data_IF_987672890563
#
_entry.id   IF_987672890563
#
_cell.length_a   1.000
_cell.length_b   1.000
_cell.length_c   1.000
_cell.angle_alpha   90.00
_cell.angle_beta   90.00
_cell.angle_gamma   90.00
#
_symmetry.space_group_name_H-M   'P 1'
#
loop_
_entity.id
_entity.type
_entity.pdbx_description
1 polymer ?
#
# COMPACT_ATOMS: atom_id res chain seq x y z
N UNK A 1 16.88 -13.15 -20.86
CA UNK A 1 15.64 -13.12 -19.98
C UNK A 1 14.53 -13.69 -20.90
N UNK A 2 13.65 -14.73 -20.83
CA UNK A 2 12.58 -14.86 -21.85
C UNK A 2 11.86 -13.89 -21.56
N UNK A 3 10.71 -14.35 -22.19
CA UNK A 3 9.43 -12.61 -21.86
C UNK A 3 8.33 -13.53 -22.75
N UNK A 4 7.01 -13.40 -22.07
CA UNK A 4 5.72 -13.88 -22.82
C UNK A 4 5.12 -12.96 -23.33
N UNK A 5 4.52 -13.03 -24.56
CA UNK A 5 3.72 -11.48 -25.15
C UNK A 5 2.79 -12.26 -25.23
N UNK A 6 1.46 -11.46 -24.79
CA UNK A 6 0.33 -11.55 -25.52
C UNK A 6 -0.28 -10.45 -26.23
N UNK A 7 -0.89 -10.72 -27.35
CA UNK A 7 -1.33 -9.19 -27.94
C UNK A 7 -2.89 -9.32 -27.75
N UNK A 8 -3.66 -8.14 -27.72
CA UNK A 8 -5.01 -7.90 -27.24
C UNK A 8 -6.04 -7.87 -28.85
N UNK A 9 -7.23 -8.24 -28.78
CA UNK A 9 -7.60 -9.01 -30.23
C UNK A 9 -7.85 -8.14 -31.38
N UNK A 10 -6.73 -6.87 -30.74
CA UNK A 10 -7.15 -5.12 -31.44
C UNK A 10 -5.44 -5.43 -32.31
N UNK A 11 -4.42 -6.35 -31.82
CA UNK A 11 -3.04 -6.59 -32.33
C UNK A 11 -2.25 -4.87 -32.16
N UNK A 12 -3.19 -3.87 -31.12
CA UNK A 12 -2.69 -2.65 -30.77
C UNK A 12 -2.03 -2.82 -29.88
N UNK A 13 -2.02 -3.79 -28.62
CA UNK A 13 -1.52 -3.92 -27.36
C UNK A 13 -1.43 -5.03 -27.60
N UNK A 14 0.47 -5.08 -26.89
CA UNK A 14 0.82 -6.00 -26.16
C UNK A 14 1.38 -5.89 -25.15
N UNK A 15 1.06 -6.89 -24.06
CA UNK A 15 1.42 -7.02 -22.83
C UNK A 15 2.87 -7.94 -22.96
N UNK A 16 3.74 -7.93 -22.12
CA UNK A 16 5.02 -8.21 -22.05
C UNK A 16 5.14 -8.51 -20.58
N UNK A 17 5.30 -9.90 -20.64
CA UNK A 17 5.42 -10.26 -18.93
C UNK A 17 6.85 -11.16 -18.98
N UNK A 18 7.98 -10.50 -18.15
CA UNK A 18 9.27 -11.33 -17.65
C UNK A 18 9.18 -12.97 -17.21
N UNK A 19 9.68 -13.68 -17.86
CA UNK A 19 9.79 -15.38 -17.09
C UNK A 19 10.57 -15.27 -15.81
N UNK A 20 10.99 -14.03 -15.10
CA UNK A 20 12.01 -14.01 -14.11
C UNK A 20 11.98 -12.62 -13.52
N UNK A 21 11.96 -12.49 -11.62
CA UNK A 21 12.41 -11.16 -11.45
C UNK A 21 13.24 -10.14 -12.60
N UNK A 22 12.67 -8.46 -12.21
CA UNK A 22 14.13 -8.22 -12.90
C UNK A 22 15.15 -8.07 -12.22
N UNK A 23 16.14 -7.69 -12.43
CA UNK A 23 17.67 -8.01 -11.49
C UNK A 23 17.38 -5.93 -11.12
N UNK A 24 17.48 -5.88 -9.53
CA UNK A 24 17.75 -4.54 -9.08
C UNK A 24 19.14 -3.69 -9.93
N UNK A 25 19.03 -2.10 -9.46
CA UNK A 25 19.53 -1.19 -10.24
C UNK A 25 20.27 -1.46 -11.45
N UNK A 26 19.59 -2.60 -12.41
CA UNK A 26 19.84 -2.76 -13.84
C UNK A 26 19.52 -2.02 -14.94
N UNK A 27 19.91 -1.57 -15.87
CA UNK A 27 19.73 -0.86 -16.87
C UNK A 27 18.95 -2.13 -17.88
N UNK A 28 17.68 -2.03 -18.25
CA UNK A 28 16.95 -2.99 -19.56
C UNK A 28 16.52 -2.13 -20.82
N UNK A 29 16.58 -3.12 -21.57
CA UNK A 29 16.12 -2.09 -23.42
C UNK A 29 14.94 -3.06 -23.06
N UNK A 30 13.70 -2.44 -23.24
CA UNK A 30 12.27 -2.97 -24.17
C UNK A 30 12.38 -2.64 -25.25
N UNK A 31 12.43 -4.05 -26.16
CA UNK A 31 12.77 -3.76 -27.80
C UNK A 31 11.47 -4.30 -27.87
N UNK A 32 10.89 -3.74 -29.09
CA UNK A 32 9.58 -4.36 -29.81
C UNK A 32 9.48 -4.49 -31.06
N UNK A 33 9.48 -5.27 -31.96
CA UNK A 33 9.10 -5.02 -33.28
C UNK A 33 8.32 -6.05 -34.04
N UNK A 34 7.52 -4.77 -34.84
CA UNK A 34 6.20 -5.34 -35.66
C UNK A 34 6.34 -5.00 -37.20
N UNK A 35 6.16 -6.20 -37.66
CA UNK A 35 5.65 -6.14 -39.13
C UNK A 35 7.27 -5.20 -39.51
N UNK A 36 8.23 -5.77 -39.20
CA UNK A 36 10.11 -4.64 -39.42
C UNK A 36 9.94 -3.59 -39.24
N UNK A 37 9.04 -2.88 -38.18
CA UNK A 37 8.98 -1.75 -38.22
C UNK A 37 9.32 -2.08 -35.82
N UNK A 38 10.35 -1.43 -35.79
CA UNK A 38 11.26 -1.69 -34.27
C UNK A 38 11.39 -0.62 -33.73
N UNK A 39 10.47 -0.57 -32.27
CA UNK A 39 10.99 0.41 -31.31
C UNK A 39 11.01 0.21 -30.31
N UNK A 40 11.99 1.01 -29.24
CA UNK A 40 12.65 0.75 -28.44
C UNK A 40 12.72 1.61 -27.16
N UNK A 41 12.53 1.29 -26.07
CA UNK A 41 12.69 1.95 -24.71
C UNK A 41 13.56 1.68 -23.82
N UNK A 42 14.40 2.25 -23.10
CA UNK A 42 15.06 2.02 -21.76
C UNK A 42 15.05 2.53 -20.55
N UNK A 43 14.40 1.34 -19.43
CA UNK A 43 14.77 1.68 -18.58
C UNK A 43 15.72 1.22 -17.63
N UNK A 44 15.31 1.84 -16.00
CA UNK A 44 16.78 0.99 -15.24
C UNK A 44 15.35 0.60 -13.72
N UNK A 45 15.58 -0.79 -13.41
CA UNK A 45 15.11 -1.02 -11.96
C UNK A 45 15.41 -0.27 -10.92
N UNK A 46 14.99 -0.10 -9.77
CA UNK A 46 15.04 0.28 -8.39
C UNK A 46 16.30 -0.48 -7.67
N UNK A 47 16.78 -0.17 -6.31
CA UNK A 47 17.12 -0.80 -5.81
C UNK A 47 16.64 -1.92 -5.41
N UNK A 48 15.34 -1.61 -4.90
CA UNK A 48 14.27 -2.59 -4.58
C UNK A 48 14.47 -4.03 -4.93
N UNK A 49 14.29 -5.13 -5.08
CA UNK A 49 15.17 -6.49 -5.60
C UNK A 49 15.98 -7.37 -4.91
N UNK A 50 16.85 -6.50 -4.51
CA UNK A 50 17.96 -6.69 -4.18
C UNK A 50 18.35 -7.58 -2.97
N UNK A 51 19.18 -8.72 -2.78
CA UNK A 51 18.90 -9.39 -1.25
C UNK A 51 19.03 -8.63 -0.27
N UNK A 52 18.52 -9.08 1.09
CA UNK A 52 18.41 -8.17 2.42
C UNK A 52 20.77 -8.94 2.29
N UNK A 53 21.00 -7.84 2.97
CA UNK A 53 22.52 -7.54 3.64
C UNK A 53 22.68 -7.13 5.37
N UNK A 54 21.56 -6.91 5.63
CA UNK A 54 21.09 -7.24 7.37
C UNK A 54 20.32 -8.72 7.84
N UNK A 55 20.34 -9.48 8.75
CA UNK A 55 20.05 -10.31 9.21
C UNK A 55 17.78 -9.79 9.24
N UNK A 56 17.30 -10.76 8.64
CA UNK A 56 16.31 -10.63 8.78
C UNK A 56 15.31 -10.40 10.48
N UNK A 57 16.31 -10.71 11.42
CA UNK A 57 15.79 -10.53 12.93
C UNK A 57 16.51 -8.87 12.91
N UNK A 58 17.16 -8.11 12.48
CA UNK A 58 17.61 -7.05 12.81
C UNK A 58 16.26 -5.98 12.15
N UNK A 59 15.22 -6.75 11.22
CA UNK A 59 14.29 -6.12 10.80
C UNK A 59 13.28 -5.85 12.06
N UNK A 60 13.58 -6.56 13.30
CA UNK A 60 12.56 -6.47 13.98
C UNK A 60 12.25 -5.35 14.64
N UNK A 61 11.13 -4.65 15.13
CA UNK A 61 11.07 -3.69 15.64
C UNK A 61 11.05 -2.16 14.78
N UNK A 62 11.54 -2.23 13.81
CA UNK A 62 11.43 -1.22 12.74
C UNK A 62 9.88 -0.61 12.26
N UNK A 63 9.74 0.51 12.77
CA UNK A 63 8.54 0.80 11.98
C UNK A 63 8.67 2.09 10.77
N UNK A 64 8.11 1.98 9.68
CA UNK A 64 7.92 2.55 8.45
C UNK A 64 7.15 3.35 8.33
N UNK A 65 7.11 4.45 7.98
CA UNK A 65 5.85 5.65 7.58
C UNK A 65 5.44 5.32 6.36
N UNK A 66 4.17 5.37 6.22
CA UNK A 66 4.00 4.82 4.48
C UNK A 66 3.03 6.56 4.25
N UNK A 67 2.93 7.32 3.49
CA UNK A 67 2.51 8.53 3.52
C UNK A 67 1.39 8.58 2.92
N UNK A 68 -0.27 8.41 3.45
CA UNK A 68 -1.34 8.02 2.63
C UNK A 68 -1.57 9.48 1.76
N UNK A 69 -1.33 10.62 2.29
CA UNK A 69 -1.40 11.65 1.25
C UNK A 69 -0.63 11.97 0.36
N UNK A 70 0.67 10.99 0.08
CA UNK A 70 1.53 11.10 -0.86
C UNK A 70 1.48 9.94 -1.36
N UNK A 71 -0.20 9.29 -1.92
CA UNK A 71 -0.03 7.98 -2.44
C UNK A 71 -0.31 8.35 -3.56
N UNK A 72 0.27 7.26 -4.66
CA UNK A 72 -0.27 7.29 -5.68
C UNK A 72 -1.69 6.37 -5.92
N UNK A 73 -2.78 6.89 -5.72
CA UNK A 73 -3.78 5.89 -6.19
C UNK A 73 -4.42 5.79 -7.45
N UNK A 74 -4.75 4.53 -7.68
CA UNK A 74 -4.76 3.73 -9.01
C UNK A 74 -6.04 3.29 -8.59
N UNK A 75 -6.70 3.11 -7.83
CA UNK A 75 -8.33 2.65 -7.53
C UNK A 75 -8.78 3.96 -6.75
N UNK A 76 -9.90 4.28 -6.60
CA UNK A 76 -10.91 4.43 -7.39
C UNK A 76 -10.51 5.34 -8.76
N UNK A 77 -10.42 4.42 -10.55
CA UNK A 77 -9.83 5.28 -11.47
C UNK A 77 -10.40 6.98 -11.46
N UNK A 78 -9.46 8.38 -11.33
CA UNK A 78 -9.77 9.75 -11.75
C UNK A 78 -10.20 10.02 -9.89
N UNK A 79 -10.32 9.38 -9.13
CA UNK A 79 -10.70 9.91 -7.39
C UNK A 79 -9.36 9.76 -6.74
N UNK A 80 -8.09 9.39 -7.27
CA UNK A 80 -6.56 9.36 -6.64
C UNK A 80 -6.27 10.64 -6.29
N UNK A 81 -6.61 11.93 -6.69
CA UNK A 81 -6.28 13.17 -6.20
C UNK A 81 -7.04 13.84 -5.00
N UNK A 82 -8.54 13.17 -5.42
CA UNK A 82 -9.36 13.63 -4.28
C UNK A 82 -8.99 12.77 -2.94
N UNK A 83 -9.02 11.71 -2.88
CA UNK A 83 -8.69 10.62 -2.06
C UNK A 83 -7.20 11.18 -1.25
N UNK A 84 -5.91 11.05 -1.99
CA UNK A 84 -5.19 11.77 -1.89
C UNK A 84 -4.99 13.62 -1.19
N UNK A 85 -6.23 13.69 -1.51
CA UNK A 85 -6.61 15.86 -0.57
C UNK A 85 -6.68 15.24 0.80
N UNK A 86 -7.47 14.12 1.18
CA UNK A 86 -8.13 14.09 2.53
C UNK A 86 -7.58 12.52 3.78
N UNK A 87 -6.77 11.81 2.56
CA UNK A 87 -6.04 10.52 3.18
C UNK A 87 -5.01 11.18 3.60
N UNK A 88 -4.53 12.11 4.78
CA UNK A 88 -3.44 12.36 5.12
C UNK A 88 -2.93 12.08 6.36
N UNK A 89 -3.40 11.04 6.85
CA UNK A 89 -2.45 10.93 7.88
C UNK A 89 -1.66 9.74 7.71
N UNK A 90 -0.56 9.29 8.56
CA UNK A 90 0.60 8.66 8.39
C UNK A 90 0.00 7.59 8.60
N UNK A 91 0.23 6.63 7.60
CA UNK A 91 0.15 4.88 8.49
C UNK A 91 1.38 4.67 8.52
N UNK A 92 1.50 3.94 10.23
CA UNK A 92 2.59 3.26 10.52
C UNK A 92 2.65 1.81 10.21
N UNK A 93 3.59 1.06 9.67
CA UNK A 93 4.36 -0.52 9.27
C UNK A 93 5.02 -1.04 10.01
N UNK A 94 4.94 -1.53 11.34
CA UNK A 94 6.04 -2.11 11.75
C UNK A 94 6.16 -3.13 11.84
N UNK A 95 7.40 -4.35 11.95
CA UNK A 95 7.91 -5.32 11.95
C UNK A 95 8.02 -5.60 13.56
N UNK A 96 6.74 -6.84 13.91
CA UNK A 96 7.37 -7.68 14.94
C UNK A 96 8.04 -8.31 15.24
N UNK A 97 7.37 -9.71 15.83
CA UNK A 97 8.81 -10.58 15.74
C UNK A 97 9.36 -11.15 14.45
N UNK A 98 9.91 -11.72 14.64
CA UNK A 98 10.85 -12.12 13.70
C UNK A 98 11.24 -13.73 13.71
N UNK A 99 11.08 -15.12 12.88
CA UNK A 99 11.50 -16.33 12.66
C UNK A 99 12.10 -16.70 11.34
N UNK A 100 13.29 -16.90 11.37
CA UNK A 100 14.19 -17.32 9.90
C UNK A 100 13.21 -16.12 8.85
N UNK A 101 12.97 -16.44 7.55
CA UNK A 101 12.24 -15.76 6.36
C UNK A 101 11.05 -15.41 6.99
N UNK A 102 10.17 -15.20 8.45
CA UNK A 102 9.00 -14.69 8.48
C UNK A 102 9.04 -13.51 9.67
N UNK A 103 8.30 -12.86 9.08
CA UNK A 103 8.39 -11.58 9.77
C UNK A 103 6.46 -11.56 10.24
N UNK A 104 6.38 -11.13 11.61
CA UNK A 104 5.13 -9.90 11.97
C UNK A 104 4.94 -8.72 11.05
N UNK A 105 3.95 -8.76 10.40
CA UNK A 105 3.54 -7.22 10.25
C UNK A 105 2.88 -6.57 11.30
N UNK A 106 3.08 -5.56 11.67
CA UNK A 106 1.92 -4.85 12.52
C UNK A 106 1.61 -3.33 12.02
N UNK A 107 1.00 -3.21 12.32
CA UNK A 107 -0.11 -1.34 11.55
C UNK A 107 -0.73 -0.56 12.65
N UNK A 108 -0.67 0.82 12.08
CA UNK A 108 -1.30 1.24 13.08
C UNK A 108 -1.42 2.59 12.86
N UNK A 109 -2.27 3.87 12.59
CA UNK A 109 -2.22 5.01 12.38
C UNK A 109 -1.32 6.24 13.27
N UNK A 110 -0.27 6.78 12.48
CA UNK A 110 0.16 8.11 13.14
C UNK A 110 0.20 9.16 13.03
N UNK A 111 0.48 10.03 13.84
CA UNK A 111 0.06 11.48 13.83
C UNK A 111 1.45 12.26 13.80
N UNK A 112 1.67 13.27 13.05
CA UNK A 112 2.60 14.23 13.46
C UNK A 112 2.50 15.17 14.60
N UNK A 113 3.47 15.50 15.36
CA UNK A 113 3.80 16.47 16.17
C UNK A 113 4.08 17.87 16.14
N UNK A 114 3.66 18.65 16.90
CA UNK A 114 4.06 20.28 16.34
C UNK A 114 5.45 20.32 16.15
N UNK A 115 6.20 19.45 16.59
CA UNK A 115 8.07 19.06 15.89
C UNK A 115 7.88 19.10 14.73
N UNK A 116 7.18 18.11 14.02
CA UNK A 116 7.34 17.68 12.65
C UNK A 116 8.13 16.09 12.92
N UNK A 117 7.79 15.79 14.00
CA UNK A 117 8.08 14.16 13.90
C UNK A 117 6.81 13.14 14.28
N UNK A 118 6.86 12.27 13.40
CA UNK A 118 6.11 10.89 13.10
C UNK A 118 5.59 10.35 14.23
N UNK A 119 4.79 10.02 15.29
CA UNK A 119 4.27 8.93 16.23
C UNK A 119 3.44 8.16 15.77
N UNK A 120 3.21 7.01 16.69
CA UNK A 120 2.23 6.76 16.69
C UNK A 120 0.89 7.11 17.52
N UNK A 121 -0.31 7.08 16.80
CA UNK A 121 -1.49 7.98 17.86
C UNK A 121 -1.96 6.77 18.42
N UNK A 122 -1.72 7.21 20.21
CA UNK A 122 -2.28 6.40 21.14
C UNK A 122 -3.75 6.28 21.26
N UNK A 123 -4.71 7.05 20.39
CA UNK A 123 -6.20 6.86 20.24
C UNK A 123 -6.49 5.49 19.46
N UNK A 124 -5.39 5.40 18.72
CA UNK A 124 -6.04 3.78 17.79
C UNK A 124 -4.76 2.63 18.30
N UNK A 125 -5.59 1.60 18.04
CA UNK A 125 -5.32 0.19 18.56
C UNK A 125 -4.19 -0.62 16.98
N UNK A 126 -3.09 -1.21 17.70
CA UNK A 126 -2.04 -1.49 16.54
C UNK A 126 -2.56 -2.99 15.67
N UNK A 127 -3.10 -2.71 14.57
CA UNK A 127 -3.69 -4.21 13.59
C UNK A 127 -2.63 -4.99 13.32
N UNK A 128 -3.07 -5.90 13.70
CA UNK A 128 -1.57 -7.25 13.47
C UNK A 128 -2.31 -7.87 12.44
N UNK A 129 -1.23 -7.85 11.15
CA UNK A 129 -1.70 -8.52 9.91
C UNK A 129 -1.06 -9.81 9.61
N UNK A 130 -0.42 -10.53 10.97
CA UNK A 130 0.16 -11.66 10.79
C UNK A 130 1.40 -11.97 10.62
N UNK A 131 1.46 -13.30 9.86
CA UNK A 131 2.83 -13.49 9.59
C UNK A 131 3.04 -13.26 8.30
N UNK A 132 3.77 -12.79 7.64
CA UNK A 132 4.35 -13.04 6.17
C UNK A 132 5.93 -13.47 5.86
N UNK A 133 6.00 -14.32 5.28
CA UNK A 133 7.42 -15.06 4.77
C UNK A 133 7.75 -14.16 3.73
N UNK A 134 9.15 -13.36 3.82
CA UNK A 134 9.99 -13.34 2.90
C UNK A 134 10.36 -14.22 1.37
N UNK A 135 9.89 -12.98 0.35
CA UNK A 135 10.42 -13.95 -1.28
C UNK A 135 11.83 -13.08 -1.26
N UNK A 136 13.26 -13.19 -0.55
CA UNK A 136 14.29 -12.09 -0.96
C UNK A 136 13.90 -11.35 0.57
N UNK A 137 13.81 -10.11 -0.31
CA UNK A 137 13.31 -9.03 0.55
C UNK A 137 11.65 -8.39 0.33
N UNK A 138 11.08 -9.16 -0.37
CA UNK A 138 9.96 -8.66 -0.67
C UNK A 138 9.05 -9.52 0.39
N UNK A 139 7.69 -8.68 0.73
CA UNK A 139 6.80 -9.23 1.74
C UNK A 139 5.41 -9.11 1.38
N UNK A 140 4.26 -9.78 1.41
CA UNK A 140 2.78 -9.62 1.37
C UNK A 140 1.99 -9.98 2.45
N UNK A 141 1.55 -8.65 3.24
CA UNK A 141 1.02 -9.13 4.75
C UNK A 141 -0.42 -10.02 4.36
N UNK A 142 -0.64 -10.49 5.64
CA UNK A 142 -2.42 -11.14 5.05
C UNK A 142 -3.10 -9.64 5.33
N UNK A 143 -4.08 -10.22 5.29
CA UNK A 143 -5.37 -9.43 4.93
C UNK A 143 -5.87 -9.21 5.94
N UNK A 144 -6.22 -8.02 6.49
CA UNK A 144 -6.97 -7.40 7.47
C UNK A 144 -8.02 -6.13 7.74
N UNK A 145 -8.61 -6.06 8.38
CA UNK A 145 -9.66 -5.34 8.43
C UNK A 145 -9.09 -3.93 9.44
N UNK A 146 -8.96 -2.76 8.72
CA UNK A 146 -8.45 -1.87 9.86
C UNK A 146 -9.56 -0.75 10.02
N UNK A 147 -8.95 0.68 10.61
CA UNK A 147 -9.97 1.36 10.69
C UNK A 147 -8.86 2.83 10.55
N UNK A 148 -9.49 3.72 9.62
CA UNK A 148 -8.39 4.84 9.72
C UNK A 148 -9.66 6.23 10.37
N UNK A 149 -9.71 6.74 11.21
CA UNK A 149 -9.99 7.68 12.05
C UNK A 149 -9.39 9.69 11.67
N UNK A 150 -10.49 9.96 11.10
CA UNK A 150 -10.42 11.28 10.83
C UNK A 150 -11.36 12.26 11.70
N UNK A 151 -11.05 13.58 12.01
CA UNK A 151 -11.44 14.43 13.27
C UNK A 151 -13.59 14.31 13.26
N UNK A 152 -13.39 14.20 11.43
CA UNK A 152 -15.09 13.59 11.41
C UNK A 152 -15.67 12.68 10.73
N UNK A 153 -14.81 11.41 10.81
CA UNK A 153 -15.18 9.96 10.43
C UNK A 153 -14.21 9.27 10.68
N UNK A 154 -14.75 7.87 10.56
CA UNK A 154 -14.42 6.82 10.80
C UNK A 154 -14.11 6.06 9.78
N UNK A 155 -13.19 5.80 8.99
CA UNK A 155 -13.36 4.73 8.09
C UNK A 155 -12.79 3.27 8.13
N UNK A 156 -13.74 2.54 8.33
CA UNK A 156 -13.70 1.18 8.06
C UNK A 156 -12.80 1.08 6.95
N UNK A 157 -11.18 0.30 6.27
CA UNK A 157 -11.25 -0.79 5.42
C UNK A 157 -10.98 -2.09 5.37
N UNK A 158 -12.36 -2.96 4.61
CA UNK A 158 -12.05 -3.89 4.50
C UNK A 158 -10.79 -5.06 4.16
N UNK A 159 -10.21 -6.33 4.20
CA UNK A 159 -9.38 -7.06 3.51
C UNK A 159 -7.95 -6.13 3.15
N UNK A 160 -7.98 -5.11 3.84
CA UNK A 160 -6.55 -4.43 3.85
C UNK A 160 -5.79 -5.22 3.45
N UNK A 161 -4.63 -5.25 2.75
CA UNK A 161 -3.38 -5.69 2.46
C UNK A 161 -2.26 -5.51 2.16
N UNK A 162 -1.22 -5.43 2.24
CA UNK A 162 -0.12 -4.29 2.27
C UNK A 162 0.94 -4.84 1.57
N UNK A 163 1.73 -4.43 1.10
CA UNK A 163 2.99 -5.42 -0.28
C UNK A 163 4.12 -4.63 0.15
N UNK A 164 5.14 -4.72 0.15
CA UNK A 164 6.61 -4.18 -0.08
C UNK A 164 7.72 -4.76 -0.18
N UNK A 165 8.60 -3.75 -0.43
CA UNK A 165 10.05 -4.71 -0.81
C UNK A 165 11.52 -4.09 0.56
N UNK A 166 11.29 -4.39 1.03
CA UNK A 166 12.78 -3.72 2.25
C UNK A 166 13.99 -3.23 1.26
N UNK A 167 14.27 -2.67 1.82
CA UNK A 167 16.26 -1.96 1.14
C UNK A 167 16.86 -2.92 1.72
N UNK A 168 18.05 -3.19 1.27
CA UNK A 168 19.09 -4.16 1.26
C UNK A 168 19.46 -4.18 3.07
N UNK A 169 19.60 -2.92 3.12
CA UNK A 169 20.18 -2.22 4.72
C UNK A 169 18.44 -2.35 5.47
N UNK A 170 17.39 -2.66 5.12
CA UNK A 170 16.30 -2.24 6.04
C UNK A 170 15.88 -1.23 6.54
N UNK A 171 16.40 -0.14 5.60
CA UNK A 171 15.90 1.34 6.36
C UNK A 171 15.13 2.03 5.69
N UNK A 172 14.41 1.37 4.34
CA UNK A 172 13.42 1.93 3.85
C UNK A 172 12.78 0.42 3.11
N UNK A 173 11.28 0.74 2.93
CA UNK A 173 10.91 0.13 2.23
C UNK A 173 10.25 0.73 1.19
N UNK A 174 10.08 -0.09 -0.13
CA UNK A 174 9.80 0.51 -1.68
C UNK A 174 8.93 0.16 -2.15
N UNK A 175 8.46 0.49 -3.58
CA UNK A 175 7.35 -0.70 -3.68
C UNK A 175 6.27 -0.90 -3.50
N UNK A 176 5.80 -0.11 -2.20
CA UNK A 176 4.80 -0.07 -1.36
C UNK A 176 3.51 0.28 -2.14
N UNK A 177 3.03 -1.29 -1.72
CA UNK A 177 1.49 -0.95 -2.12
C UNK A 177 0.26 -1.33 -0.98
N UNK A 178 -0.78 -0.95 -1.23
CA UNK A 178 -1.79 -1.26 -0.40
C UNK A 178 -3.59 -1.24 -1.08
N UNK A 179 -3.75 -1.89 -0.58
CA UNK A 179 -5.47 -2.81 -1.11
C UNK A 179 -5.96 -2.51 -0.37
N UNK A 180 -7.30 -2.36 -0.26
CA UNK A 180 -8.69 -2.79 0.71
C UNK A 180 -10.07 -2.26 0.16
N UNK A 181 -11.28 -2.84 0.62
CA UNK A 181 -12.43 -1.97 0.87
C UNK A 181 -13.13 -0.91 1.35
N UNK A 182 -12.72 0.41 1.32
CA UNK A 182 -12.76 1.50 1.85
C UNK A 182 -14.31 1.61 1.99
N UNK A 183 -15.08 1.80 3.21
CA UNK A 183 -16.23 2.24 3.71
C UNK A 183 -16.09 3.67 3.54
N UNK A 184 -17.38 4.35 2.88
CA UNK A 184 -17.49 5.72 2.12
C UNK A 184 -17.87 6.64 2.58
N UNK A 185 -19.22 5.98 3.57
CA UNK A 185 -20.36 6.37 4.60
C UNK A 185 -20.04 8.07 5.16
N UNK A 186 -19.06 7.80 5.97
CA UNK A 186 -18.59 9.04 6.73
C UNK A 186 -17.42 9.51 5.85
N UNK A 187 -17.18 9.66 4.78
CA UNK A 187 -16.04 10.02 4.21
C UNK A 187 -16.70 11.43 3.75
N UNK A 188 -17.69 11.83 3.06
CA UNK A 188 -18.57 13.27 3.19
C UNK A 188 -17.55 14.50 3.43
N UNK A 189 -17.62 14.33 5.03
CA UNK A 189 -17.31 15.56 5.37
C UNK A 189 -15.88 15.89 5.07
N UNK A 190 -14.86 14.88 4.46
CA UNK A 190 -13.75 14.89 4.77
C UNK A 190 -13.38 15.67 3.11
N UNK A 191 -14.46 15.41 2.42
CA UNK A 191 -14.48 16.18 1.32
C UNK A 191 -15.56 17.47 1.07
N UNK A 192 -15.62 17.44 2.48
CA UNK A 192 -17.01 19.00 2.04
C UNK A 192 -17.85 18.85 1.38
N UNK A 193 -18.69 17.51 1.62
CA UNK A 193 -19.54 17.31 0.55
C UNK A 193 -21.10 17.27 1.76
N UNK A 194 -20.82 17.05 3.08
CA UNK A 194 -21.70 16.94 4.09
C UNK A 194 -21.61 15.49 5.03
N UNK A 195 -22.81 15.42 5.43
CA UNK A 195 -22.81 13.80 5.90
C UNK A 195 -23.96 12.43 5.78
N UNK A 196 -24.01 13.69 4.31
CA UNK A 196 -24.87 12.19 3.63
C UNK A 196 -24.40 11.09 3.22
N UNK A 197 -24.80 9.34 3.43
CA UNK A 197 -23.79 8.79 3.68
C UNK A 197 -23.50 7.85 1.84
N UNK A 198 -24.29 8.88 1.19
CA UNK A 198 -23.99 8.92 -0.46
C UNK A 198 -23.21 9.44 -0.98
N UNK A 199 -22.28 10.05 -0.30
CA UNK A 199 -21.93 11.95 -0.82
C UNK A 199 -20.88 11.34 -1.92
N UNK A 200 -19.57 10.14 -1.12
CA UNK A 200 -18.67 10.17 -1.70
C UNK A 200 -19.08 9.13 -2.95
N UNK A 201 -19.81 8.18 -3.00
CA UNK A 201 -20.39 7.15 -4.10
C UNK A 201 -21.25 7.99 -5.42
N UNK A 202 -21.86 9.14 -4.93
CA UNK A 202 -22.73 10.18 -5.50
C UNK A 202 -21.59 11.13 -6.58
N UNK A 203 -20.14 11.16 -5.70
CA UNK A 203 -18.93 11.76 -6.22
C UNK A 203 -18.57 10.95 -7.25
N UNK A 204 -18.21 9.50 -7.05
CA UNK A 204 -17.67 8.48 -7.85
C UNK A 204 -18.59 8.67 -8.92
N UNK A 205 -19.81 8.77 -9.02
CA UNK A 205 -20.32 8.23 -10.25
C UNK A 205 -20.65 9.26 -11.21
N UNK A 206 -20.36 10.63 -10.92
CA UNK A 206 -19.93 11.16 -11.87
C UNK A 206 -18.83 11.44 -12.89
N UNK A 207 -17.60 10.44 -12.32
CA UNK A 207 -16.67 9.76 -13.12
C UNK A 207 -17.00 8.20 -13.31
N UNK A 208 -17.92 8.19 -13.39
CA UNK A 208 -18.62 6.50 -13.68
C UNK A 208 -18.46 5.41 -13.24
N UNK A 209 -18.06 5.72 -12.06
CA UNK A 209 -17.65 4.57 -10.78
C UNK A 209 -18.98 4.18 -10.17
N UNK A 210 -18.89 3.32 -9.73
CA UNK A 210 -20.11 2.69 -8.88
C UNK A 210 -19.47 2.33 -7.29
N UNK A 211 -19.96 2.73 -6.22
CA UNK A 211 -19.66 2.01 -5.13
C UNK A 211 -20.49 0.09 -5.17
N UNK A 212 -19.70 -0.69 -4.26
CA UNK A 212 -19.72 -1.83 -4.42
C UNK A 212 -20.41 -2.23 -2.59
N UNK A 213 -20.76 -3.41 -2.80
CA UNK A 213 -21.44 -3.67 -1.25
C UNK A 213 -20.55 -3.83 -0.12
N UNK A 214 -20.43 -3.58 0.80
CA UNK A 214 -19.97 -3.67 1.96
C UNK A 214 -20.20 -5.02 2.69
N UNK A 215 -19.30 -5.37 3.47
CA UNK A 215 -19.71 -6.65 4.16
C UNK A 215 -20.85 -6.75 5.16
N UNK A 216 -21.20 -5.79 5.19
CA UNK A 216 -22.73 -5.08 6.02
C UNK A 216 -23.95 -5.36 5.49
N UNK A 217 -23.63 -5.48 3.65
CA UNK A 217 -24.97 -5.57 2.97
C UNK A 217 -25.07 -4.80 2.17
N UNK A 218 -24.30 -3.01 2.64
CA UNK A 218 -24.99 -2.31 2.00
C UNK A 218 -23.87 -1.16 0.92
N UNK A 219 -24.36 -0.66 -0.12
CA UNK A 219 -23.53 0.10 -1.22
C UNK A 219 -23.19 0.84 -1.22
N UNK A 220 -22.10 0.96 -0.09
CA UNK A 220 -21.33 2.72 -0.04
C UNK A 220 -20.14 2.28 0.38
N UNK A 221 -18.97 0.94 -0.18
CA UNK A 221 -17.89 0.65 -0.04
C UNK A 221 -17.35 1.02 -1.51
N UNK A 222 -16.04 1.47 -1.63
CA UNK A 222 -14.89 1.52 -2.72
C UNK A 222 -13.77 0.95 -2.74
N UNK A 223 -13.59 -0.09 -3.59
CA UNK A 223 -12.05 -0.97 -3.53
C UNK A 223 -11.21 0.62 -4.23
N UNK A 224 -9.86 0.89 -2.92
CA UNK A 224 -8.95 1.72 -2.79
C UNK A 224 -7.86 0.75 -3.22
N UNK A 225 -7.12 1.18 -4.14
CA UNK A 225 -5.60 0.89 -4.50
C UNK A 225 -4.35 2.09 -4.38
N UNK A 226 -3.42 2.00 -3.67
CA UNK A 226 -2.46 2.72 -3.94
C UNK A 226 -1.28 2.39 -3.59
N UNK A 227 -0.03 3.15 -4.46
CA UNK A 227 1.23 3.42 -4.12
C UNK A 227 2.09 4.10 -3.53
N UNK A 228 3.00 3.68 -2.73
CA UNK A 228 3.64 4.77 -1.90
C UNK A 228 4.82 4.79 -2.07
N UNK A 229 5.21 5.77 -2.26
CA UNK A 229 6.93 7.01 -2.14
C UNK A 229 7.61 5.68 -0.77
N UNK A 230 8.88 5.95 -1.17
CA UNK A 230 9.93 4.97 -0.20
C UNK A 230 9.50 5.16 1.28
N UNK A 231 8.84 4.23 2.10
CA UNK A 231 8.82 4.51 3.13
C UNK A 231 10.01 4.27 4.11
N UNK A 232 10.47 5.76 4.72
CA UNK A 232 11.69 5.77 6.19
C UNK A 232 11.56 4.55 7.12
N UNK A 233 12.43 3.88 7.68
CA UNK A 233 12.32 3.84 8.94
C UNK A 233 12.48 4.98 9.92
N UNK A 234 11.72 4.90 11.21
CA UNK A 234 11.09 5.78 12.17
C UNK A 234 12.03 4.79 13.40
N UNK A 235 13.62 5.49 13.48
CA UNK A 235 14.07 5.23 14.62
C UNK A 235 14.00 4.49 15.62
N UNK A 236 12.52 5.76 16.30
CA UNK A 236 12.29 6.09 17.85
C UNK A 236 10.85 5.73 17.83
N UNK A 237 10.32 4.83 16.59
CA UNK A 237 9.02 4.07 16.74
C UNK A 237 8.92 3.26 17.01
N UNK A 238 8.26 2.17 17.69
CA UNK A 238 8.16 0.42 18.03
C UNK A 238 6.65 0.21 17.99
N UNK A 239 6.05 -0.31 17.56
CA UNK A 239 4.92 -0.83 17.37
C UNK A 239 4.85 -2.16 17.83
N UNK A 240 4.00 -2.45 19.23
CA UNK A 240 3.47 -3.75 20.14
C UNK A 240 1.87 -3.98 20.11
N UNK A 241 1.64 -4.90 20.35
CA UNK A 241 0.62 -5.30 20.57
C UNK A 241 0.18 -5.23 21.87
N UNK A 242 -1.04 -5.03 22.72
CA UNK A 242 -1.35 -4.59 23.87
C UNK A 242 -0.87 -6.23 24.58
N UNK A 243 -0.40 -6.84 25.73
CA UNK A 243 -0.18 -7.70 26.24
C UNK A 243 -1.51 -8.58 26.11
N UNK A 244 -1.64 -9.73 25.58
CA UNK A 244 -2.97 -10.56 25.93
C UNK A 244 -3.10 -11.03 27.12
N UNK A 245 -4.54 -10.21 27.89
CA UNK A 245 -4.90 -10.38 29.02
C UNK A 245 -5.05 -11.69 29.54
N UNK A 246 -3.82 -12.31 30.22
CA UNK A 246 -3.86 -13.83 30.29
C UNK A 246 -5.23 -14.54 31.17
N UNK A 247 -6.30 -15.12 30.86
CA UNK A 247 -7.59 -15.92 30.66
C UNK A 247 -6.60 -16.97 31.50
#
# INVERSE_FOLDING_TARGET
MATTVTFDDTGFKAVVTPDAPLMANTAYTLAVEVCGNGNSTSFTTSQYGSPLTVGVDELSGNTYNFNLGGAEYTRPEGLGEVLASFLDAPLLIGVGVTDGDNIQILGTQGRETNGGDIIADTNFEVWDFGTATLDGAYFESATTDIELGYGCANIPIYDFQLKGTFAADGSLIGGGSATGLGDSREMGCLASLGSDPDAICGLAATFGLACETCPDGNPWCLTIEGWFDPAAVLPDVQLSLPPEDGG
#
